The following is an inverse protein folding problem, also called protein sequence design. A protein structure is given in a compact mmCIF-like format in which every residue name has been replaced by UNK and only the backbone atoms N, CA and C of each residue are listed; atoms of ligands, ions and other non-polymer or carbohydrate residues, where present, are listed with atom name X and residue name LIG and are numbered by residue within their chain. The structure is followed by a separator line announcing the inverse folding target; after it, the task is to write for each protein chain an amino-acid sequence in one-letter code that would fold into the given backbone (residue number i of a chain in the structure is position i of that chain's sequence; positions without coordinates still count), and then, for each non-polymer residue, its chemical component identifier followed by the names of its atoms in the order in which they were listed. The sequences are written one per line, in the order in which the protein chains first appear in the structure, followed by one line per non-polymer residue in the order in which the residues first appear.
data_IF_062234816968
#
_entry.id   IF_062234816968
#
_cell.length_a   1.000
_cell.length_b   1.000
_cell.length_c   1.000
_cell.angle_alpha   90.00
_cell.angle_beta   90.00
_cell.angle_gamma   90.00
#
_symmetry.space_group_name_H-M   'P 1'
#
loop_
_entity.id
_entity.type
_entity.pdbx_description
1 polymer ?
#
# COMPACT_ATOMS: atom_id res chain seq x y z
N UNK A 1 -9.59 -1.86 32.17
CA UNK A 1 -8.41 -0.34 31.66
C UNK A 1 -7.08 -0.87 31.61
N UNK A 2 -7.17 -1.35 30.20
CA UNK A 2 -5.67 -1.51 29.32
C UNK A 2 -4.86 -0.51 28.33
N UNK A 3 -4.65 -0.12 29.54
CA UNK A 3 -3.22 0.41 29.84
C UNK A 3 -2.41 0.78 28.62
N UNK A 4 -1.87 1.75 28.62
CA UNK A 4 -0.97 2.95 28.01
C UNK A 4 0.42 2.25 27.43
N UNK A 5 0.82 1.02 28.04
CA UNK A 5 1.95 0.12 27.68
C UNK A 5 1.31 -0.29 25.84
N UNK A 6 0.24 -0.25 25.57
CA UNK A 6 0.59 -0.76 24.01
C UNK A 6 0.30 0.35 23.04
N UNK A 7 0.68 1.67 23.40
CA UNK A 7 1.18 3.05 22.69
C UNK A 7 2.53 2.73 22.72
N UNK A 8 3.12 2.65 23.80
CA UNK A 8 4.74 2.87 23.68
C UNK A 8 5.37 2.03 22.55
N UNK A 9 5.20 0.98 23.15
CA UNK A 9 5.58 -0.20 21.90
C UNK A 9 4.64 -0.81 21.39
N UNK A 10 4.93 0.64 20.33
CA UNK A 10 4.00 0.13 18.83
C UNK A 10 3.69 -0.93 18.55
N UNK A 11 2.70 -1.70 18.48
CA UNK A 11 2.43 -3.39 18.09
C UNK A 11 3.08 -3.28 16.69
N UNK A 12 4.27 -4.11 16.45
CA UNK A 12 4.66 -4.68 15.50
C UNK A 12 4.16 -5.70 14.16
N UNK A 13 3.13 -5.87 14.70
CA UNK A 13 2.38 -7.79 14.33
C UNK A 13 1.34 -7.41 13.21
N UNK A 14 1.24 -5.95 13.02
CA UNK A 14 0.10 -5.63 11.80
C UNK A 14 0.76 -5.69 10.12
N UNK A 15 1.52 -6.85 10.18
CA UNK A 15 2.47 -6.79 8.94
C UNK A 15 2.30 -7.60 7.41
N UNK A 16 0.04 -7.74 7.33
CA UNK A 16 0.31 -9.20 6.14
C UNK A 16 -1.59 -9.06 6.26
N UNK A 17 -2.02 -9.61 6.99
CA UNK A 17 -3.27 -9.49 6.90
C UNK A 17 -4.53 -8.37 6.67
N UNK A 18 -3.83 -7.08 7.44
CA UNK A 18 -4.74 -5.90 6.48
C UNK A 18 -4.52 -5.58 4.96
N UNK A 19 -3.39 -6.46 4.42
CA UNK A 19 -3.63 -6.33 2.78
C UNK A 19 -3.90 -7.86 1.97
N UNK A 20 -5.12 -8.39 2.67
CA UNK A 20 -5.48 -9.68 2.53
C UNK A 20 -3.99 -10.81 2.39
N UNK A 21 -3.15 -11.14 3.02
CA UNK A 21 -2.15 -11.83 3.22
C UNK A 21 -1.30 -11.27 1.60
N UNK A 22 -1.17 -10.41 1.09
CA UNK A 22 -0.34 -10.61 -0.18
C UNK A 22 1.34 -9.95 0.04
N UNK A 23 1.51 -10.65 -0.15
CA UNK A 23 3.40 -10.79 0.50
C UNK A 23 3.78 -9.69 -0.77
N UNK A 24 3.82 -8.36 -1.24
CA UNK A 24 4.60 -7.62 -1.83
C UNK A 24 6.13 -7.20 -1.68
N UNK A 25 6.63 -7.84 -1.23
CA UNK A 25 8.17 -7.53 -0.78
C UNK A 25 9.00 -9.10 -1.61
N UNK A 26 8.22 -9.96 -2.39
CA UNK A 26 8.65 -11.32 -3.02
C UNK A 26 8.23 -11.27 -3.75
N UNK A 27 8.83 -11.48 -4.65
CA UNK A 27 8.36 -11.28 -6.35
C UNK A 27 7.36 -10.64 -7.28
N UNK A 28 7.33 -9.38 -7.01
CA UNK A 28 5.96 -8.56 -7.30
C UNK A 28 6.28 -8.69 -9.34
N UNK A 29 5.05 -8.46 -9.71
CA UNK A 29 5.35 -8.63 -11.19
C UNK A 29 5.61 -7.63 -11.97
N UNK A 30 5.22 -6.36 -11.57
CA UNK A 30 5.37 -5.19 -11.99
C UNK A 30 6.44 -4.37 -10.97
N UNK A 31 7.48 -3.54 -10.71
CA UNK A 31 7.53 -2.54 -10.09
C UNK A 31 8.72 -1.39 -10.47
N UNK A 32 7.90 -0.24 -10.10
CA UNK A 32 8.89 1.32 -10.37
C UNK A 32 8.61 2.41 -9.87
N UNK A 33 9.44 3.21 -10.78
CA UNK A 33 9.10 4.67 -10.12
C UNK A 33 8.07 5.22 -11.08
N UNK A 34 7.19 5.82 -10.41
CA UNK A 34 5.90 6.79 -10.76
C UNK A 34 5.80 8.08 -9.97
N UNK A 35 5.11 8.90 -11.06
CA UNK A 35 4.68 10.28 -10.25
C UNK A 35 2.91 10.05 -10.08
N UNK A 36 2.62 10.28 -9.07
CA UNK A 36 1.06 10.30 -8.68
C UNK A 36 0.98 11.77 -8.15
N UNK A 37 -0.23 12.15 -8.74
CA UNK A 37 -0.96 13.06 -8.11
C UNK A 37 -1.39 12.90 -6.48
N UNK A 38 -1.52 13.73 -5.67
CA UNK A 38 -2.05 13.81 -4.28
C UNK A 38 -3.41 13.92 -3.99
N UNK A 39 -4.21 13.18 -2.99
CA UNK A 39 -5.37 13.76 -3.14
C UNK A 39 -5.71 14.38 -2.23
N UNK A 40 -5.62 15.12 -1.52
CA UNK A 40 -6.31 16.35 -0.99
C UNK A 40 -5.00 17.68 -1.39
N UNK A 41 -3.55 17.57 -1.25
CA UNK A 41 -2.93 18.62 -2.01
C UNK A 41 -2.25 17.97 -3.42
N UNK A 42 -2.89 18.64 -4.44
CA UNK A 42 -2.69 18.69 -5.85
C UNK A 42 -1.71 18.44 -6.60
N UNK A 43 -0.15 17.87 -5.58
CA UNK A 43 1.11 17.95 -5.76
C UNK A 43 0.94 16.62 -6.77
N UNK A 44 2.33 16.53 -7.70
CA UNK A 44 2.92 15.17 -8.39
C UNK A 44 3.91 15.09 -7.11
N UNK A 45 4.02 13.67 -7.08
CA UNK A 45 5.03 13.18 -5.80
C UNK A 45 5.68 12.03 -6.70
N UNK A 46 7.12 11.68 -6.34
CA UNK A 46 7.53 10.67 -7.24
C UNK A 46 7.36 9.49 -6.32
N UNK A 47 7.06 8.18 -6.70
CA UNK A 47 6.80 7.09 -5.70
C UNK A 47 7.25 5.45 -5.94
N UNK A 48 7.35 4.83 -5.25
CA UNK A 48 8.09 3.55 -5.58
C UNK A 48 6.76 2.68 -5.74
N UNK A 49 5.94 1.90 -7.21
CA UNK A 49 4.97 1.45 -7.15
C UNK A 49 5.34 -0.28 -6.67
N UNK A 50 4.80 -1.19 -6.55
CA UNK A 50 4.53 -2.23 -6.55
C UNK A 50 3.50 -3.24 -7.00
N UNK A 51 3.41 -3.59 -7.83
CA UNK A 51 1.95 -4.73 -8.57
C UNK A 51 2.00 -6.21 -8.08
N UNK A 52 1.32 -6.59 -6.96
CA UNK A 52 1.00 -7.48 -7.29
C UNK A 52 -0.23 -8.24 -6.46
N UNK A 53 -0.57 -9.41 -7.67
CA UNK A 53 -1.69 -10.37 -7.08
C UNK A 53 -3.02 -8.92 -7.48
N UNK A 54 -3.13 -8.29 -8.41
CA UNK A 54 -4.22 -7.21 -8.73
C UNK A 54 -3.98 -6.15 -7.48
N UNK A 55 -3.06 -5.88 -6.50
CA UNK A 55 -2.92 -4.66 -6.04
C UNK A 55 -2.08 -3.89 -6.28
N UNK A 56 -2.26 -2.64 -6.33
CA UNK A 56 -1.05 -1.69 -6.58
C UNK A 56 -0.70 -1.00 -5.71
N UNK A 57 0.35 -0.86 -4.57
CA UNK A 57 1.10 -0.50 -3.23
C UNK A 57 1.77 0.38 -4.05
N UNK A 58 1.84 1.56 -2.87
CA UNK A 58 3.52 2.22 -3.01
C UNK A 58 4.27 2.75 -1.90
N UNK A 59 5.44 3.73 -1.96
CA UNK A 59 6.32 3.33 -0.84
C UNK A 59 6.83 4.85 -1.32
N UNK A 60 7.65 5.46 -0.27
CA UNK A 60 8.69 6.39 -0.29
C UNK A 60 9.64 6.04 -1.66
N UNK A 61 10.24 4.87 -0.84
CA UNK A 61 11.63 4.77 -1.51
C UNK A 61 11.57 3.05 -1.99
N UNK A 62 12.69 2.75 -2.57
CA UNK A 62 12.74 1.57 -3.42
C UNK A 62 12.83 0.65 -2.89
N UNK A 63 13.19 0.60 -1.38
CA UNK A 63 13.79 -0.63 -0.42
C UNK A 63 12.70 -0.95 0.00
N UNK A 64 11.94 -2.05 -0.48
CA UNK A 64 10.85 -2.44 -0.21
C UNK A 64 10.84 -3.79 0.70
N UNK A 65 11.03 -4.03 2.08
CA UNK A 65 10.62 -5.22 3.14
C UNK A 65 9.31 -6.01 3.24
N UNK A 66 9.88 -6.60 4.37
CA UNK A 66 8.42 -7.32 4.88
C UNK A 66 8.00 -6.22 5.61
N UNK A 67 8.59 -5.82 6.35
CA UNK A 67 8.31 -4.91 7.55
C UNK A 67 8.14 -3.86 6.89
N UNK A 68 7.98 -3.10 5.77
CA UNK A 68 7.54 -2.01 4.93
C UNK A 68 6.53 -1.66 5.09
N UNK A 69 5.88 -0.29 5.38
CA UNK A 69 4.25 0.12 5.30
C UNK A 69 4.55 1.18 4.08
N UNK A 70 3.43 0.11 3.11
CA UNK A 70 2.47 1.19 2.43
C UNK A 70 2.21 2.26 2.66
N UNK A 71 2.24 3.28 2.02
CA UNK A 71 1.83 4.59 1.87
C UNK A 71 0.17 4.70 1.09
N UNK A 72 -0.12 3.75 0.55
CA UNK A 72 -1.49 3.72 0.18
C UNK A 72 -1.81 2.39 -0.74
N UNK A 73 -3.01 1.49 -0.94
CA UNK A 73 -3.31 0.71 -1.60
C UNK A 73 -4.01 1.20 -2.50
N UNK A 74 -4.08 0.33 -3.97
CA UNK A 74 -4.98 0.92 -4.79
C UNK A 74 -5.60 -0.79 -5.16
N UNK A 75 -6.71 -1.09 -4.74
CA UNK A 75 -6.86 -2.90 -5.56
C UNK A 75 -7.30 -2.21 -7.04
N UNK A 76 -6.95 -3.42 -7.62
CA UNK A 76 -7.48 -3.45 -9.13
C UNK A 76 -8.75 -3.96 -9.21
N UNK A 77 -9.94 -3.41 -8.51
CA UNK A 77 -11.66 -3.33 -8.96
C UNK A 77 -11.71 -2.75 -10.08
N UNK A 78 -11.96 -3.08 -11.46
CA UNK A 78 -12.51 -2.96 -12.41
C UNK A 78 -13.81 -2.00 -11.67
N UNK A 79 -13.52 -0.82 -12.22
CA UNK A 79 -14.85 0.13 -11.75
C UNK A 79 -15.89 -0.53 -13.12
N UNK A 80 -16.98 -1.47 -12.40
CA UNK A 80 -18.22 -1.33 -13.45
C UNK A 80 -18.81 -0.09 -13.37
N UNK A 81 -18.27 0.65 -14.32
CA UNK A 81 -19.22 1.41 -14.51
C UNK A 81 -20.58 1.00 -15.00
N UNK A 82 -21.84 0.74 -14.59
CA UNK A 82 -23.35 0.27 -14.17
C UNK A 82 -23.51 1.52 -15.69
N UNK A 83 -23.65 0.90 -16.54
CA UNK A 83 -24.26 1.79 -18.01
C UNK A 83 -26.33 1.29 -16.92
N UNK A 84 -26.16 2.80 -16.10
CA UNK A 84 -27.86 2.43 -15.94
C UNK A 84 -28.55 3.53 -17.84
N UNK A 85 -29.58 2.11 -18.12
CA UNK A 85 -29.85 2.32 -19.48
C UNK A 85 -31.16 3.01 -18.67
#
# INVERSE_FOLDING_TARGET
MANLWRALIGDQSKNSDDYGGVEFWSNPERTGWLTKQGEYIKTWRRRWFVLKQGKLFWFKDSDVTRISRPRGVVPNRKRSRGYHQ
#
